data_IF_478178781973
#
_entry.id   IF_478178781973
#
_cell.length_a   1.000
_cell.length_b   1.000
_cell.length_c   1.000
_cell.angle_alpha   90.00
_cell.angle_beta   90.00
_cell.angle_gamma   90.00
#
_symmetry.space_group_name_H-M   'P 1'
#
loop_
_entity.id
_entity.type
_entity.pdbx_description
1 polymer ?
#
# COMPACT_ATOMS: atom_id res chain seq x y z
N UNK A 1 -1.16 8.55 2.18
CA UNK A 1 -0.03 8.57 3.63
C UNK A 1 1.42 8.10 2.73
N UNK A 2 1.45 7.24 2.37
CA UNK A 2 3.19 6.70 1.73
C UNK A 2 3.73 7.58 0.95
N UNK A 3 2.98 8.62 -0.19
CA UNK A 3 3.75 9.25 -1.16
C UNK A 3 3.36 10.96 -0.67
N UNK A 4 3.10 11.19 0.63
CA UNK A 4 3.31 12.25 1.13
C UNK A 4 4.46 12.04 2.14
N UNK A 5 4.84 11.28 2.54
CA UNK A 5 6.04 10.82 3.13
C UNK A 5 7.35 10.67 2.59
N UNK A 6 6.97 10.43 0.90
CA UNK A 6 7.78 10.20 -0.39
C UNK A 6 8.26 11.49 -0.79
N UNK A 7 7.36 11.56 -1.14
CA UNK A 7 7.11 12.90 -2.03
C UNK A 7 6.85 14.32 -1.78
N UNK A 8 6.51 14.54 -0.13
CA UNK A 8 6.14 15.55 0.17
C UNK A 8 4.55 15.98 -0.07
N UNK A 9 3.87 16.84 0.95
CA UNK A 9 2.72 16.92 0.78
C UNK A 9 2.26 18.22 -0.47
N UNK A 10 1.49 18.23 -1.20
CA UNK A 10 0.74 19.91 -2.21
C UNK A 10 1.15 20.91 -1.38
N UNK A 11 0.08 21.12 -0.35
CA UNK A 11 0.27 22.26 0.69
C UNK A 11 1.09 22.52 0.99
N UNK A 12 1.86 21.65 1.18
CA UNK A 12 3.60 22.34 2.41
C UNK A 12 4.71 22.11 1.00
N UNK A 13 4.19 22.05 -0.44
CA UNK A 13 5.16 21.86 -1.60
C UNK A 13 6.37 23.12 -1.53
N UNK A 14 6.51 24.41 -1.07
CA UNK A 14 6.84 25.58 -0.69
C UNK A 14 8.07 24.48 0.18
N UNK A 15 8.08 23.91 1.21
CA UNK A 15 8.79 23.31 2.24
C UNK A 15 9.83 22.67 2.09
N UNK A 16 11.30 22.73 2.02
CA UNK A 16 11.90 21.63 1.49
C UNK A 16 12.59 20.83 2.52
N UNK A 17 12.81 19.58 2.28
CA UNK A 17 13.94 18.83 3.41
C UNK A 17 12.78 17.82 4.63
N UNK A 18 11.28 17.95 4.14
CA UNK A 18 10.43 16.89 4.95
C UNK A 18 9.72 16.20 4.79
N UNK A 19 10.56 15.76 3.71
CA UNK A 19 10.03 14.31 2.84
C UNK A 19 11.24 13.01 3.26
N UNK A 20 10.85 12.12 2.95
CA UNK A 20 12.02 10.81 3.27
C UNK A 20 11.73 10.31 1.68
N UNK A 21 12.43 10.78 0.62
CA UNK A 21 12.64 10.09 -0.48
C UNK A 21 13.18 8.76 -1.44
N UNK A 22 13.66 8.22 0.07
CA UNK A 22 14.31 6.62 0.17
C UNK A 22 13.24 5.80 0.94
N UNK A 23 12.69 6.51 1.40
CA UNK A 23 11.37 6.10 2.11
C UNK A 23 10.72 4.23 1.28
N UNK A 24 9.84 3.33 1.76
CA UNK A 24 9.58 2.48 0.98
C UNK A 24 8.42 1.69 2.18
N UNK A 25 7.18 1.93 0.74
CA UNK A 25 5.88 0.93 1.37
C UNK A 25 6.39 -0.33 1.91
N UNK A 26 5.99 -0.68 2.83
CA UNK A 26 6.30 -2.25 3.39
C UNK A 26 4.90 -3.05 2.97
N UNK A 27 3.80 -1.83 2.40
CA UNK A 27 2.54 -2.83 2.35
C UNK A 27 1.64 -2.30 3.74
N UNK A 28 0.29 -2.58 3.94
CA UNK A 28 -0.69 -3.71 3.25
C UNK A 28 -0.40 -3.36 2.16
N UNK A 29 -0.35 -4.63 0.66
CA UNK A 29 -0.88 -4.28 -0.61
C UNK A 29 -2.05 -4.65 -1.01
N UNK A 30 -2.58 -4.34 -1.82
CA UNK A 30 -3.71 -4.95 -2.47
C UNK A 30 -4.03 -6.67 -2.84
N UNK A 31 -2.57 -6.69 -3.41
CA UNK A 31 -2.20 -8.24 -3.80
C UNK A 31 -1.99 -9.16 -2.47
N UNK A 32 -1.72 -9.02 -1.35
CA UNK A 32 -1.85 -9.42 0.11
C UNK A 32 -3.02 -10.17 1.00
N UNK A 33 -3.78 -9.39 0.14
CA UNK A 33 -5.39 -9.55 0.84
C UNK A 33 -5.79 -10.82 0.18
N UNK A 34 -5.41 -11.43 -1.38
CA UNK A 34 -5.07 -12.41 -2.07
C UNK A 34 -4.05 -13.59 -1.11
N UNK A 35 -3.47 -13.59 -0.93
CA UNK A 35 -1.94 -14.01 -0.80
C UNK A 35 -2.27 -14.30 0.82
N UNK A 36 -2.72 -13.77 1.21
CA UNK A 36 -3.07 -13.87 2.93
C UNK A 36 -4.51 -14.20 3.40
N UNK A 37 -5.07 -14.26 2.25
CA UNK A 37 -6.49 -14.64 2.52
C UNK A 37 -7.66 -14.19 3.43
N UNK A 38 -7.25 -12.42 3.71
CA UNK A 38 -8.03 -11.48 4.65
C UNK A 38 -9.03 -11.49 4.28
N UNK A 39 -9.75 -11.32 5.81
CA UNK A 39 -10.64 -10.11 5.83
C UNK A 39 -10.66 -9.10 5.51
N UNK A 40 -11.68 -8.52 4.85
CA UNK A 40 -11.71 -7.47 3.52
C UNK A 40 -13.06 -7.13 3.31
N UNK A 41 -13.58 -6.14 2.46
CA UNK A 41 -14.84 -5.44 2.54
C UNK A 41 -14.66 -4.93 1.20
N UNK A 42 -15.28 -5.11 0.61
CA UNK A 42 -15.68 -3.76 -0.90
C UNK A 42 -15.33 -2.50 -1.20
N UNK A 43 -14.46 -1.89 -1.93
CA UNK A 43 -14.68 -1.17 -2.31
C UNK A 43 -15.90 0.12 -2.51
N UNK A 44 -16.03 0.84 -1.84
CA UNK A 44 -16.78 2.02 -2.16
C UNK A 44 -16.48 2.98 -3.67
N UNK A 45 -17.40 3.89 -4.05
CA UNK A 45 -17.25 4.32 -5.27
C UNK A 45 -16.29 5.44 -5.01
N UNK A 46 -16.11 6.08 -3.41
CA UNK A 46 -14.93 7.05 -3.41
C UNK A 46 -13.82 6.23 -3.52
N UNK A 47 -13.25 5.08 -2.96
CA UNK A 47 -12.62 4.68 -3.34
C UNK A 47 -12.01 4.03 -4.44
N UNK A 48 -12.68 3.54 -5.81
CA UNK A 48 -12.73 3.43 -6.79
C UNK A 48 -12.57 4.78 -7.60
N UNK A 49 -13.02 6.04 -7.74
CA UNK A 49 -12.36 7.29 -7.73
C UNK A 49 -11.35 7.78 -7.52
N UNK A 50 -10.65 7.57 -6.29
CA UNK A 50 -9.46 7.57 -5.62
C UNK A 50 -8.27 6.60 -6.47
N UNK A 51 -8.71 5.43 -6.86
CA UNK A 51 -7.40 4.44 -7.55
C UNK A 51 -8.02 5.33 -9.28
N UNK A 52 -8.60 5.52 -9.39
CA UNK A 52 -8.59 6.35 -11.34
C UNK A 52 -7.60 7.50 -11.15
N UNK A 53 -7.91 8.36 -9.75
CA UNK A 53 -6.87 9.36 -10.04
C UNK A 53 -5.45 8.96 -10.06
N UNK A 54 -5.24 8.20 -8.79
CA UNK A 54 -3.67 7.63 -8.63
C UNK A 54 -3.29 7.03 -9.79
N UNK A 55 -4.26 6.38 -10.72
CA UNK A 55 -3.51 5.53 -11.63
C UNK A 55 -3.27 6.25 -13.10
N UNK A 56 -3.13 7.78 -13.01
CA UNK A 56 -3.07 9.24 -13.84
C UNK A 56 -1.79 10.11 -13.34
N UNK A 57 -2.04 9.56 -11.74
CA UNK A 57 -0.65 10.53 -11.45
C UNK A 57 0.73 9.93 -11.68
N UNK A 58 1.79 10.36 -12.08
CA UNK A 58 2.95 10.17 -12.70
C UNK A 58 4.36 9.42 -11.45
N UNK A 59 3.61 9.86 -10.01
CA UNK A 59 4.38 8.96 -9.00
C UNK A 59 3.56 7.54 -8.80
N UNK A 60 2.89 7.44 -9.35
CA UNK A 60 2.68 5.75 -9.27
C UNK A 60 2.20 4.75 -10.67
N UNK A 61 3.33 5.49 -12.17
CA UNK A 61 3.49 4.98 -13.01
C UNK A 61 3.79 3.92 -13.00
N UNK A 62 5.15 3.56 -11.98
CA UNK A 62 6.41 2.67 -11.96
C UNK A 62 5.80 1.14 -10.71
N UNK A 63 6.43 0.38 -11.22
CA UNK A 63 6.22 -0.80 -10.13
C UNK A 63 6.55 -0.25 -8.74
N UNK A 64 6.51 -1.05 -7.59
CA UNK A 64 5.23 -1.67 -7.62
C UNK A 64 4.19 -0.88 -7.73
N UNK A 65 3.70 0.36 -7.36
CA UNK A 65 2.84 1.03 -7.30
C UNK A 65 1.50 0.65 -8.43
N UNK A 66 2.07 0.68 -9.77
CA UNK A 66 1.21 0.37 -11.15
C UNK A 66 0.68 -1.06 -10.60
N UNK A 67 1.17 -1.79 -10.69
CA UNK A 67 0.84 -3.31 -10.25
C UNK A 67 -0.15 -3.10 -9.53
N UNK A 68 -0.04 -2.55 -7.90
CA UNK A 68 -0.88 -2.51 -6.69
C UNK A 68 -2.08 -2.55 -7.37
N UNK A 69 -2.27 -1.06 -7.60
CA UNK A 69 -3.06 -0.08 -8.14
C UNK A 69 -4.29 -1.13 -9.40
N UNK A 70 -3.77 -1.80 -10.26
CA UNK A 70 -4.14 -3.15 -10.95
C UNK A 70 -4.99 -3.73 -10.17
N UNK A 71 -3.89 -4.57 -9.21
CA UNK A 71 -5.00 -5.52 -8.52
C UNK A 71 -6.09 -5.17 -7.44
N UNK A 72 -6.31 -3.84 -7.16
CA UNK A 72 -7.19 -3.12 -7.14
C UNK A 72 -8.82 -3.27 -7.73
N UNK A 73 -8.56 -3.11 -9.11
CA UNK A 73 -9.87 -3.25 -10.03
C UNK A 73 -10.19 -4.74 -10.14
N UNK A 74 -9.05 -5.69 -10.49
CA UNK A 74 -9.42 -7.17 -10.20
C UNK A 74 -10.10 -7.65 -8.87
N UNK A 75 -9.68 -7.53 -8.17
CA UNK A 75 -10.35 -7.89 -6.40
C UNK A 75 -11.41 -6.64 -5.96
N UNK A 76 -11.45 -5.72 -6.16
CA UNK A 76 -12.62 -4.88 -5.83
C UNK A 76 -12.66 -5.03 -4.29
N UNK A 77 -11.53 -4.97 -3.64
CA UNK A 77 -11.70 -5.05 -1.84
C UNK A 77 -10.40 -4.50 -1.83
N UNK A 78 -10.86 -4.33 -0.37
CA UNK A 78 -9.81 -3.19 0.88
C UNK A 78 -9.75 -4.26 1.82
N UNK A 79 -8.66 -3.70 2.59
CA UNK A 79 -8.42 -5.13 3.88
C UNK A 79 -7.68 -3.64 4.74
N UNK A 80 -8.45 -3.94 6.11
CA UNK A 80 -7.73 -2.72 7.25
C UNK A 80 -6.32 -3.73 7.94
N UNK A 81 -5.31 -2.98 8.08
CA UNK A 81 -4.05 -3.85 8.88
C UNK A 81 -4.28 -5.09 9.97
N UNK A 82 -5.61 -4.43 10.81
CA UNK A 82 -6.09 -5.07 12.11
C UNK A 82 -6.55 -6.68 11.38
N UNK A 83 -6.58 -6.82 10.23
CA UNK A 83 -7.12 -8.12 9.38
C UNK A 83 -6.30 -8.95 9.46
N UNK A 84 -5.00 -9.06 9.78
CA UNK A 84 -4.10 -10.13 10.10
C UNK A 84 -4.51 -10.59 11.04
N UNK A 85 -5.37 -10.21 12.59
CA UNK A 85 -5.44 -10.55 13.97
C UNK A 85 -6.40 -12.12 13.59
N UNK A 86 -6.84 -12.35 12.27
CA UNK A 86 -7.27 -13.68 11.81
C UNK A 86 -6.29 -14.97 12.51
N UNK A 87 -5.25 -13.97 12.31
CA UNK A 87 -3.88 -15.64 12.46
C UNK A 87 -3.13 -15.31 13.59
N UNK A 88 -3.80 -14.22 14.67
CA UNK A 88 -3.31 -14.29 15.93
C UNK A 88 -2.59 -13.30 16.13
N UNK A 89 -2.87 -12.31 16.84
CA UNK A 89 -2.34 -11.06 17.30
C UNK A 89 -0.89 -10.80 17.60
N UNK A 90 -0.01 -11.73 17.36
CA UNK A 90 1.50 -11.80 16.79
C UNK A 90 2.14 -12.14 15.75
N UNK A 91 0.76 -12.27 14.54
CA UNK A 91 1.25 -12.74 13.26
C UNK A 91 1.92 -11.79 12.71
N UNK A 92 1.68 -10.18 12.61
CA UNK A 92 2.45 -9.40 11.97
C UNK A 92 3.93 -9.29 12.02
N UNK A 93 4.24 -9.40 13.69
CA UNK A 93 5.67 -9.70 14.15
C UNK A 93 6.42 -10.98 13.62
N UNK A 94 5.85 -11.72 14.03
CA UNK A 94 6.29 -13.12 13.82
C UNK A 94 6.59 -13.49 12.37
N UNK A 95 5.50 -13.47 11.62
CA UNK A 95 5.28 -14.19 9.74
C UNK A 95 5.76 -13.10 8.75
N UNK A 96 4.89 -12.24 8.69
CA UNK A 96 4.38 -10.83 7.81
C UNK A 96 5.56 -10.00 7.55
N UNK A 97 5.96 -9.22 8.44
CA UNK A 97 6.96 -8.44 8.94
C UNK A 97 8.45 -8.90 8.23
N UNK A 98 8.62 -10.00 8.85
CA UNK A 98 10.28 -10.89 9.03
C UNK A 98 10.22 -10.80 7.12
N UNK A 99 9.05 -11.52 6.43
CA UNK A 99 9.05 -12.16 5.28
C UNK A 99 8.73 -10.84 4.12
N UNK A 100 8.26 -10.10 4.86
CA UNK A 100 8.30 -8.53 4.08
C UNK A 100 9.50 -7.62 3.92
N UNK A 101 9.89 -8.18 5.17
CA UNK A 101 11.63 -7.05 5.12
C UNK A 101 12.49 -8.11 4.58
N UNK A 102 12.90 -9.50 4.47
CA UNK A 102 13.58 -9.92 3.09
C UNK A 102 13.09 -9.85 1.64
N UNK A 103 11.88 -9.53 1.36
CA UNK A 103 11.68 -9.35 -0.07
C UNK A 103 11.59 -8.29 -0.32
N UNK A 104 11.86 -7.24 0.45
CA UNK A 104 12.80 -6.27 0.29
C UNK A 104 13.83 -5.91 0.19
N UNK A 105 14.67 -6.49 0.81
CA UNK A 105 16.30 -6.44 0.79
C UNK A 105 16.57 -7.25 -0.39
N UNK A 106 15.94 -8.14 -1.03
CA UNK A 106 16.35 -8.56 -2.41
C UNK A 106 16.04 -8.24 -3.67
N UNK A 107 15.90 -6.52 -3.13
CA UNK A 107 15.74 -5.98 -4.72
C UNK A 107 17.07 -4.94 -4.62
#
# INVERSE_FOLDING_TARGET
IASVLIHGSALSAHIKGINVPDAVWAGVWPSDIRRYRLPSMKLTDRDLKRIKELEVDPRYQRDPWRRELKEFWKIKRKAELEAFSRYGLDFIVKEFLPERLAELQKR
#
